data_IF_199082656105
#
_entry.id   IF_199082656105
#
_cell.length_a   1.000
_cell.length_b   1.000
_cell.length_c   1.000
_cell.angle_alpha   90.00
_cell.angle_beta   90.00
_cell.angle_gamma   90.00
#
_symmetry.space_group_name_H-M   'P 1'
#
loop_
_entity.id
_entity.type
_entity.pdbx_description
1 polymer ?
#
# COMPACT_ATOMS: atom_id res chain seq x y z
N UNK A 1 -15.92 -4.22 4.57
CA UNK A 1 -15.71 -3.08 4.16
C UNK A 1 -16.03 -2.64 2.59
N UNK A 2 -17.09 -2.41 2.67
CA UNK A 2 -17.70 -1.52 0.97
C UNK A 2 -17.69 -0.22 0.66
N UNK A 3 -17.83 0.02 -0.30
CA UNK A 3 -17.52 1.78 -1.33
C UNK A 3 -18.53 2.62 -0.49
N UNK A 4 -19.12 2.01 0.12
CA UNK A 4 -20.35 3.33 1.02
C UNK A 4 -19.69 3.29 2.55
N UNK A 5 -18.70 2.68 2.89
CA UNK A 5 -18.03 2.65 4.24
C UNK A 5 -16.97 4.03 4.42
N UNK A 6 -17.61 5.02 5.02
CA UNK A 6 -16.53 6.25 5.71
C UNK A 6 -16.41 5.89 6.86
N UNK A 7 -14.92 6.41 6.85
CA UNK A 7 -14.29 6.96 8.16
C UNK A 7 -14.91 7.32 9.06
N UNK A 8 -15.51 7.18 10.63
CA UNK A 8 -15.93 7.91 11.10
C UNK A 8 -15.12 8.79 12.18
N UNK A 9 -13.98 9.28 11.45
CA UNK A 9 -13.07 10.26 12.19
C UNK A 9 -14.01 11.69 12.11
N UNK A 10 -13.34 12.73 13.07
CA UNK A 10 -14.24 13.98 13.21
C UNK A 10 -13.05 14.86 12.18
N UNK A 11 -13.72 15.86 12.13
CA UNK A 11 -12.63 16.74 11.38
C UNK A 11 -11.56 17.32 12.31
N UNK A 12 -12.16 17.85 13.21
CA UNK A 12 -11.31 17.87 14.23
C UNK A 12 -9.81 17.25 14.33
N UNK A 13 -9.55 16.33 14.13
CA UNK A 13 -8.94 15.68 13.82
C UNK A 13 -7.43 15.98 12.89
N UNK A 14 -7.87 16.23 12.11
CA UNK A 14 -6.90 17.13 11.30
C UNK A 14 -6.06 18.11 12.21
N UNK A 15 -6.01 18.78 13.11
CA UNK A 15 -5.41 19.33 14.25
C UNK A 15 -4.59 18.94 14.65
N UNK A 16 -4.52 17.18 15.14
CA UNK A 16 -3.83 16.40 16.46
C UNK A 16 -2.49 15.86 15.79
N UNK A 17 -2.41 16.24 14.48
CA UNK A 17 -0.92 16.10 13.46
C UNK A 17 -0.86 14.51 13.32
N UNK A 18 0.31 14.29 12.74
CA UNK A 18 0.61 12.61 12.55
C UNK A 18 -0.65 11.70 11.67
N UNK A 19 -0.87 10.73 12.59
CA UNK A 19 -1.52 10.09 11.82
C UNK A 19 -3.55 10.14 11.44
N UNK A 20 -3.44 10.69 13.18
CA UNK A 20 -5.27 11.20 12.82
C UNK A 20 -5.08 11.98 11.54
N UNK A 21 -4.34 13.24 12.21
CA UNK A 21 -4.58 14.14 10.73
C UNK A 21 -4.29 13.83 9.11
N UNK A 22 -3.57 12.62 9.31
CA UNK A 22 -3.65 11.91 8.07
C UNK A 22 -4.69 11.02 7.59
N UNK A 23 -5.34 10.64 8.59
CA UNK A 23 -6.67 9.58 8.34
C UNK A 23 -7.90 10.44 7.74
N UNK A 24 -7.68 11.92 8.57
CA UNK A 24 -9.00 12.78 8.76
C UNK A 24 -8.72 13.69 7.39
N UNK A 25 -7.66 14.44 6.73
CA UNK A 25 -7.12 14.64 5.69
C UNK A 25 -7.60 14.07 4.48
N UNK A 26 -6.80 13.03 4.31
CA UNK A 26 -7.40 11.48 3.50
C UNK A 26 -9.19 11.67 3.21
N UNK A 27 -9.84 11.12 4.02
CA UNK A 27 -11.25 10.74 4.34
C UNK A 27 -12.38 12.39 3.88
N UNK A 28 -11.72 13.83 4.40
CA UNK A 28 -12.38 14.56 3.55
C UNK A 28 -11.87 15.30 2.31
N UNK A 29 -10.64 15.15 2.45
CA UNK A 29 -10.21 14.84 0.66
C UNK A 29 -11.17 14.42 -0.38
N UNK A 30 -11.22 12.89 -0.20
CA UNK A 30 -11.59 12.48 -0.88
C UNK A 30 -13.51 12.66 -0.84
N UNK A 31 -14.21 12.99 0.08
CA UNK A 31 -15.65 13.82 0.57
C UNK A 31 -15.71 14.85 -0.31
N UNK A 32 -14.72 16.02 -0.04
CA UNK A 32 -14.79 16.87 -1.41
C UNK A 32 -14.55 16.67 -2.76
N UNK A 33 -14.13 15.50 -2.86
CA UNK A 33 -14.42 15.46 -4.80
C UNK A 33 -15.18 14.75 -5.01
N UNK A 34 -16.10 14.31 -3.83
CA UNK A 34 -17.24 13.90 -4.26
C UNK A 34 -18.43 15.16 -4.30
N UNK A 35 -18.45 15.64 -3.12
CA UNK A 35 -19.36 17.00 -3.08
C UNK A 35 -19.10 17.82 -4.86
N UNK A 36 -18.12 17.62 -4.66
CA UNK A 36 -17.94 18.90 -6.50
C UNK A 36 -18.19 18.21 -7.51
N UNK A 37 -18.18 16.76 -7.71
CA UNK A 37 -18.94 15.78 -8.30
C UNK A 37 -20.14 15.98 -8.88
N UNK A 38 -20.83 15.88 -7.69
CA UNK A 38 -22.32 16.08 -6.99
C UNK A 38 -22.88 17.23 -7.85
N UNK A 39 -21.81 18.58 -7.61
CA UNK A 39 -22.45 19.78 -8.03
C UNK A 39 -21.93 19.84 -9.37
N UNK A 40 -21.50 19.11 -9.90
CA UNK A 40 -21.01 18.94 -11.39
C UNK A 40 -20.81 17.64 -12.21
N UNK A 41 -22.03 17.28 -12.38
CA UNK A 41 -22.50 15.93 -13.33
C UNK A 41 -21.96 15.83 -14.27
N UNK A 42 -21.52 16.59 -15.50
CA UNK A 42 -20.32 16.77 -16.62
C UNK A 42 -19.08 16.09 -16.12
N UNK A 43 -18.93 15.93 -14.88
CA UNK A 43 -17.36 15.84 -14.87
C UNK A 43 -17.24 14.26 -14.02
N UNK A 44 -17.03 13.36 -14.88
CA UNK A 44 -17.00 11.59 -14.56
C UNK A 44 -15.48 11.80 -13.27
N UNK A 45 -16.19 10.89 -12.53
CA UNK A 45 -14.77 10.94 -11.84
C UNK A 45 -14.56 9.22 -10.69
N UNK A 46 -13.58 8.84 -10.37
CA UNK A 46 -13.39 7.70 -9.90
C UNK A 46 -12.33 7.70 -8.84
N UNK A 47 -12.28 7.12 -7.47
CA UNK A 47 -11.42 7.44 -6.64
C UNK A 47 -10.95 5.71 -6.07
N UNK A 48 -9.61 5.86 -5.63
CA UNK A 48 -9.42 4.59 -5.38
C UNK A 48 -8.36 4.90 -4.24
N UNK A 49 -8.75 3.54 -3.49
CA UNK A 49 -8.55 3.66 -2.25
C UNK A 49 -7.98 2.41 -1.50
N UNK A 50 -6.38 2.52 -1.81
CA UNK A 50 -5.72 1.40 -1.47
C UNK A 50 -5.44 1.38 -0.14
N UNK A 51 -4.99 0.51 0.96
CA UNK A 51 -4.36 -0.04 2.25
C UNK A 51 -2.94 0.32 2.12
N UNK A 52 -1.98 -0.70 2.62
CA UNK A 52 -0.55 -0.37 2.61
C UNK A 52 -0.16 -0.82 1.27
N UNK A 53 0.69 0.00 -0.20
CA UNK A 53 0.70 -0.63 -1.11
C UNK A 53 2.69 -1.16 -1.18
N UNK A 54 2.82 -2.34 -1.22
CA UNK A 54 4.25 -3.51 -1.25
C UNK A 54 3.97 -3.40 -2.77
N UNK A 55 5.70 -3.99 -3.49
CA UNK A 55 5.93 -3.96 -4.62
C UNK A 55 7.04 -3.46 -4.91
N UNK A 56 7.44 -3.96 -6.34
CA UNK A 56 8.62 -3.22 -7.12
C UNK A 56 8.80 -2.34 -7.14
N UNK A 57 9.55 -1.24 -6.81
CA UNK A 57 9.98 0.39 -7.43
C UNK A 57 9.48 0.01 -9.10
N UNK A 58 9.09 1.49 -9.51
CA UNK A 58 8.54 1.83 -11.10
C UNK A 58 9.84 1.86 -11.85
N UNK A 59 9.15 1.92 -13.03
CA UNK A 59 10.66 1.76 -13.80
C UNK A 59 11.13 2.88 -13.66
N UNK A 60 12.57 3.34 -14.05
CA UNK A 60 13.31 4.45 -14.00
C UNK A 60 12.72 4.98 -12.69
N UNK A 61 12.25 4.65 -11.26
CA UNK A 61 12.40 5.39 -10.01
C UNK A 61 13.93 5.16 -9.51
N UNK A 62 14.32 6.88 -9.48
CA UNK A 62 15.73 7.51 -9.16
C UNK A 62 15.45 7.64 -7.36
N UNK A 63 16.02 7.73 -6.42
CA UNK A 63 16.36 8.50 -5.33
C UNK A 63 18.42 8.22 -5.15
N UNK A 64 19.05 8.99 -5.75
CA UNK A 64 20.14 9.20 -6.08
C UNK A 64 20.78 9.55 -4.94
N UNK A 65 20.10 9.94 -3.28
CA UNK A 65 20.48 9.72 -2.25
C UNK A 65 19.93 8.99 -1.39
N UNK A 66 20.24 8.22 -0.15
CA UNK A 66 18.92 7.88 0.75
C UNK A 66 17.77 9.13 0.98
N UNK A 67 16.58 8.58 0.17
CA UNK A 67 15.44 9.26 0.74
C UNK A 67 14.26 7.98 1.46
N UNK A 68 14.42 7.81 2.42
CA UNK A 68 13.17 6.31 3.33
C UNK A 68 12.30 7.24 2.37
N UNK A 69 11.86 8.25 2.89
CA UNK A 69 10.38 9.30 2.56
C UNK A 69 9.87 8.68 1.21
N UNK A 70 10.69 8.26 0.06
CA UNK A 70 10.21 8.17 -1.02
C UNK A 70 9.81 6.75 -1.60
N UNK A 71 10.04 6.08 -0.30
CA UNK A 71 9.81 4.69 -0.04
C UNK A 71 8.49 4.70 -0.34
N UNK A 72 7.72 5.49 0.40
CA UNK A 72 6.48 5.38 1.50
C UNK A 72 6.21 4.12 1.64
N UNK A 73 5.10 3.44 1.94
CA UNK A 73 4.55 1.86 2.23
C UNK A 73 5.55 1.18 2.27
N UNK A 74 6.65 1.09 1.44
CA UNK A 74 7.77 -0.23 0.93
C UNK A 74 8.50 -0.07 2.01
N UNK A 75 9.37 0.80 2.66
CA UNK A 75 10.25 1.14 3.78
C UNK A 75 9.52 0.21 4.97
N UNK A 76 8.31 -0.15 5.16
CA UNK A 76 7.96 -1.38 5.96
C UNK A 76 8.43 -2.52 5.66
N UNK A 77 8.64 -3.01 4.43
CA UNK A 77 9.26 -4.15 4.25
C UNK A 77 10.55 -3.51 4.24
N UNK A 78 11.40 -2.62 3.65
CA UNK A 78 12.72 -2.64 4.01
C UNK A 78 13.11 -2.81 5.86
N UNK A 79 12.31 -2.02 6.29
CA UNK A 79 12.32 -2.31 8.22
C UNK A 79 12.46 -4.05 8.11
N UNK A 80 11.76 -4.91 7.37
CA UNK A 80 11.72 -6.21 7.81
C UNK A 80 13.48 -6.83 7.87
N UNK A 81 14.09 -6.07 7.16
CA UNK A 81 15.58 -6.52 6.76
C UNK A 81 16.74 -6.03 7.26
N UNK A 82 16.15 -5.85 8.74
CA UNK A 82 17.03 -4.82 9.79
C UNK A 82 16.71 -5.81 11.16
N UNK A 83 17.70 -5.80 12.13
CA UNK A 83 17.63 -7.52 12.87
C UNK A 83 16.60 -6.04 14.14
N UNK A 84 16.81 -4.83 14.53
CA UNK A 84 16.68 -4.45 15.23
C UNK A 84 15.24 -3.22 14.55
N UNK A 85 14.67 -4.04 13.40
CA UNK A 85 13.23 -3.50 12.47
C UNK A 85 12.21 -3.13 13.45
N UNK A 86 10.94 -2.90 12.99
CA UNK A 86 9.61 -2.86 13.04
C UNK A 86 8.84 -3.55 12.35
N UNK A 87 7.76 -3.92 13.00
CA UNK A 87 6.78 -4.94 11.66
C UNK A 87 5.74 -4.00 11.67
N UNK A 88 4.94 -3.65 10.39
CA UNK A 88 4.24 -3.16 9.91
C UNK A 88 3.20 -2.52 10.83
N UNK A 89 2.29 -1.64 11.18
CA UNK A 89 1.00 -1.71 12.33
C UNK A 89 0.17 -2.36 11.45
N UNK A 90 -0.11 -2.79 10.16
CA UNK A 90 -1.64 -3.47 9.74
C UNK A 90 -0.68 -4.33 8.57
N UNK A 91 -2.01 -5.13 8.74
CA UNK A 91 -1.64 -6.39 7.71
C UNK A 91 -2.07 -6.50 6.33
N UNK A 92 -3.47 -5.40 5.99
CA UNK A 92 -3.75 -5.52 4.87
C UNK A 92 -3.18 -4.44 4.09
N UNK A 93 -2.77 -5.30 2.56
CA UNK A 93 -1.77 -4.60 1.72
C UNK A 93 -2.41 -4.57 -0.01
N UNK A 94 -1.97 -3.97 -0.47
CA UNK A 94 -2.12 -4.75 -2.15
C UNK A 94 -0.85 -4.14 -2.84
N UNK A 95 -1.07 -5.16 -3.94
CA UNK A 95 0.52 -4.53 -4.58
C UNK A 95 0.29 -3.34 -5.57
N UNK A 96 1.22 -2.67 -5.84
CA UNK A 96 1.69 -1.17 -6.32
C UNK A 96 1.51 -1.65 -8.22
N UNK A 97 0.77 -2.73 -8.81
CA UNK A 97 1.16 -2.93 -10.09
C UNK A 97 -0.60 -3.00 -10.13
N UNK A 98 -1.49 -3.68 -9.22
CA UNK A 98 -2.51 -3.73 -9.17
C UNK A 98 -3.11 -2.46 -9.01
N UNK A 99 -2.64 -1.89 -7.74
CA UNK A 99 -3.24 0.13 -8.26
C UNK A 99 -2.85 0.40 -9.18
N UNK A 100 -2.05 0.58 -10.02
CA UNK A 100 -1.39 1.40 -11.25
C UNK A 100 -2.77 0.76 -11.95
N UNK A 101 -2.70 -0.99 -12.45
CA UNK A 101 -3.64 -1.26 -13.02
C UNK A 101 -5.35 -0.77 -12.66
N UNK A 102 -5.58 -0.35 -11.89
CA UNK A 102 -6.89 0.06 -11.24
C UNK A 102 -6.92 1.74 -11.76
N UNK A 103 -5.96 2.32 -11.81
CA UNK A 103 -6.35 3.75 -12.13
C UNK A 103 -5.84 4.26 -13.63
N UNK A 104 -5.28 2.76 -14.43
CA UNK A 104 -5.12 2.89 -15.60
C UNK A 104 -6.56 2.44 -16.20
N UNK A 105 -7.51 1.38 -15.94
CA UNK A 105 -8.24 0.71 -15.93
C UNK A 105 -9.80 1.85 -15.62
N UNK A 106 -9.77 2.56 -14.62
CA UNK A 106 -10.29 3.88 -14.19
C UNK A 106 -10.73 4.51 -15.57
N UNK A 107 -9.94 5.11 -16.52
CA UNK A 107 -9.94 6.13 -17.35
C UNK A 107 -10.80 5.51 -18.36
N UNK A 108 -11.29 4.26 -18.49
CA UNK A 108 -11.71 3.33 -19.43
C UNK A 108 -13.10 2.92 -18.54
N UNK A 109 -13.30 2.86 -17.63
CA UNK A 109 -14.92 2.81 -16.57
C UNK A 109 -16.25 3.38 -17.16
N UNK A 110 -16.69 2.90 -17.91
CA UNK A 110 -18.33 3.52 -18.00
C UNK A 110 -18.13 4.46 -17.03
N UNK A 111 -19.32 5.48 -17.80
CA UNK A 111 -19.61 7.17 -17.03
C UNK A 111 -20.36 6.46 -15.75
N UNK A 112 -20.37 7.51 -14.65
CA UNK A 112 -20.91 7.29 -13.21
C UNK A 112 -22.46 7.47 -14.00
N UNK A 113 -23.14 8.40 -15.05
CA UNK A 113 -24.31 7.78 -15.09
C UNK A 113 -24.98 6.54 -15.21
N UNK A 114 -24.10 5.59 -15.17
CA UNK A 114 -24.37 4.21 -16.03
C UNK A 114 -23.91 3.24 -14.32
N UNK A 115 -23.06 3.83 -13.82
CA UNK A 115 -22.28 2.84 -13.05
C UNK A 115 -23.05 3.29 -11.08
N UNK A 116 -23.04 4.78 -11.40
CA UNK A 116 -23.53 5.00 -10.19
C UNK A 116 -21.84 5.99 -9.90
N UNK A 117 -22.22 6.01 -8.56
CA UNK A 117 -20.59 6.62 -7.46
C UNK A 117 -19.28 5.23 -7.71
N UNK A 118 -18.33 6.01 -8.49
CA UNK A 118 -17.23 5.03 -8.69
C UNK A 118 -16.52 4.98 -7.50
N UNK A 119 -16.21 5.03 -6.46
CA UNK A 119 -15.88 4.92 -5.12
C UNK A 119 -14.91 3.26 -4.79
N UNK A 120 -13.63 3.41 -5.46
CA UNK A 120 -13.15 1.57 -5.50
C UNK A 120 -12.31 1.58 -3.79
N UNK A 121 -12.37 0.47 -3.43
CA UNK A 121 -12.05 0.35 -1.99
C UNK A 121 -11.30 -0.95 -2.51
N UNK A 122 -10.37 -0.81 -2.63
CA UNK A 122 -9.29 -2.18 -2.89
C UNK A 122 -8.28 -2.39 -1.81
N UNK A 123 -8.25 -4.05 -1.88
CA UNK A 123 -7.15 -4.46 -1.09
C UNK A 123 -6.86 -5.70 -1.72
N UNK A 124 -5.64 -6.68 -1.48
CA UNK A 124 -5.24 -7.93 -2.12
C UNK A 124 -6.45 -8.47 -1.48
N UNK A 125 -6.99 -9.95 -1.86
CA UNK A 125 -7.53 -11.04 -1.71
C UNK A 125 -7.17 -12.04 -0.69
N UNK A 126 -5.58 -11.95 -0.97
CA UNK A 126 -4.61 -12.53 -0.16
C UNK A 126 -3.96 -11.95 1.06
N UNK A 127 -3.96 -12.83 2.31
CA UNK A 127 -3.66 -12.73 3.23
C UNK A 127 -2.51 -12.09 3.31
N UNK A 128 -1.59 -11.58 4.03
CA UNK A 128 -0.30 -10.89 3.93
C UNK A 128 0.35 -11.61 5.79
N UNK A 129 0.84 -13.50 5.55
CA UNK A 129 1.48 -13.79 6.80
C UNK A 129 2.64 -13.05 6.95
N UNK A 130 3.45 -12.46 7.87
CA UNK A 130 4.75 -11.70 7.92
C UNK A 130 5.39 -12.22 8.37
N UNK A 131 5.29 -13.89 9.70
CA UNK A 131 5.91 -14.55 9.97
C UNK A 131 6.57 -15.72 8.20
N UNK A 132 5.72 -16.32 7.41
CA UNK A 132 5.51 -16.81 6.44
C UNK A 132 6.53 -16.03 5.35
N UNK A 133 6.25 -14.85 5.75
CA UNK A 133 7.13 -13.85 4.68
C UNK A 133 8.58 -14.05 5.31
N UNK A 134 8.78 -13.67 6.58
CA UNK A 134 10.30 -13.73 6.34
C UNK A 134 10.45 -15.05 6.38
N UNK A 135 10.44 -16.17 6.53
CA UNK A 135 10.78 -17.38 6.22
C UNK A 135 11.10 -17.79 4.85
N UNK A 136 9.84 -17.17 4.22
CA UNK A 136 10.23 -17.18 2.52
C UNK A 136 11.51 -16.28 1.95
N UNK A 137 11.80 -15.08 2.71
CA UNK A 137 12.73 -14.35 2.25
C UNK A 137 13.95 -14.84 3.18
N UNK A 138 14.05 -15.84 3.64
CA UNK A 138 15.53 -16.54 4.39
C UNK A 138 15.59 -17.40 3.70
N UNK A 139 14.57 -18.40 2.85
CA UNK A 139 14.55 -19.52 1.69
C UNK A 139 15.05 -19.34 0.63
N UNK A 140 14.12 -18.15 0.28
CA UNK A 140 14.37 -17.47 -1.06
C UNK A 140 15.73 -16.55 -1.67
N UNK A 141 16.40 -15.83 -0.51
CA UNK A 141 17.34 -14.91 -0.60
C UNK A 141 18.25 -14.75 1.11
N UNK A 142 19.28 -16.56 0.88
CA UNK A 142 19.85 -16.82 2.05
C UNK A 142 20.65 -15.41 2.38
N UNK A 143 21.51 -14.71 1.56
CA UNK A 143 22.08 -13.52 1.98
C UNK A 143 21.32 -12.62 2.77
N UNK A 144 20.50 -12.60 3.08
CA UNK A 144 19.79 -11.66 4.33
C UNK A 144 19.07 -12.29 4.87
N UNK A 145 19.40 -13.42 5.26
CA UNK A 145 19.47 -14.00 6.72
C UNK A 145 19.46 -13.66 7.97
N UNK A 146 20.48 -13.29 8.02
CA UNK A 146 21.83 -12.46 8.86
C UNK A 146 20.87 -11.35 9.54
N UNK A 147 20.18 -10.53 8.62
CA UNK A 147 19.53 -9.19 8.78
C UNK A 147 18.13 -8.83 8.80
N UNK A 148 17.67 -10.34 8.75
CA UNK A 148 15.69 -10.31 9.29
C UNK A 148 15.91 -9.72 10.87
N UNK A 149 14.31 -8.98 10.96
CA UNK A 149 13.96 -8.36 12.44
C UNK A 149 13.56 -9.72 13.22
N UNK A 150 13.86 -9.45 13.69
CA UNK A 150 13.42 -10.35 15.05
C UNK A 150 11.83 -11.05 15.37
N UNK A 151 11.57 -11.89 15.18
CA UNK A 151 10.48 -12.69 15.13
C UNK A 151 9.39 -12.11 16.49
N UNK A 152 10.22 -12.11 17.58
CA UNK A 152 9.89 -11.90 19.01
C UNK A 152 9.30 -10.89 18.81
N UNK A 153 9.49 -9.60 17.99
CA UNK A 153 8.74 -8.23 17.69
C UNK A 153 7.75 -8.03 16.81
N UNK A 154 7.43 -9.73 16.51
CA UNK A 154 6.08 -9.54 16.23
C UNK A 154 4.70 -8.93 16.64
N UNK A 155 3.78 -7.74 16.23
CA UNK A 155 2.91 -7.64 17.02
C UNK A 155 1.92 -8.64 16.45
N UNK A 156 0.57 -8.97 17.80
CA UNK A 156 -0.78 -9.24 17.19
C UNK A 156 -1.30 -8.62 16.68
N UNK A 157 -1.56 -8.73 15.32
CA UNK A 157 -2.34 -8.02 14.75
C UNK A 157 -4.05 -8.34 15.14
N UNK A 158 -4.59 -7.45 15.38
CA UNK A 158 -5.95 -7.65 15.55
C UNK A 158 -6.46 -8.63 14.57
N UNK A 159 -7.53 -9.46 15.10
CA UNK A 159 -8.65 -10.38 14.41
C UNK A 159 -9.34 -9.74 13.49
N UNK A 160 -9.87 -8.39 13.84
CA UNK A 160 -10.29 -7.76 12.54
C UNK A 160 -10.12 -6.79 12.04
N UNK A 161 -9.30 -7.88 10.88
CA UNK A 161 -9.50 -7.84 9.81
C UNK A 161 -10.52 -7.37 9.23
N UNK A 162 -11.14 -6.44 8.94
CA UNK A 162 -12.63 -6.28 8.17
C UNK A 162 -12.27 -6.56 6.21
N UNK A 163 -13.08 -7.46 5.47
CA UNK A 163 -12.98 -8.53 4.33
C UNK A 163 -13.07 -6.90 3.74
N UNK A 164 -12.82 -6.83 2.79
CA UNK A 164 -12.47 -5.81 1.56
C UNK A 164 -13.81 -6.49 0.40
N UNK A 165 -14.87 -6.13 0.11
CA UNK A 165 -15.69 -6.16 -1.07
C UNK A 165 -15.06 -5.93 -1.96
N UNK A 166 -14.72 -6.70 -3.36
CA UNK A 166 -14.13 -6.34 -4.52
C UNK A 166 -15.13 -6.49 -5.43
N UNK A 167 -16.37 -6.78 -4.88
CA UNK A 167 -17.05 -7.28 -6.51
C UNK A 167 -17.34 -5.58 -7.15
N UNK A 168 -17.15 -4.33 -6.46
CA UNK A 168 -17.01 -3.19 -6.97
C UNK A 168 -15.99 -3.06 -8.09
N UNK A 169 -14.72 -3.39 -7.55
CA UNK A 169 -13.54 -3.09 -7.89
C UNK A 169 -13.85 -4.04 -9.32
N UNK A 170 -14.31 -5.47 -9.67
CA UNK A 170 -14.33 -6.07 -11.01
C UNK A 170 -15.70 -5.39 -11.67
N UNK A 171 -16.52 -5.24 -10.85
CA UNK A 171 -17.60 -4.40 -11.71
C UNK A 171 -17.22 -3.22 -12.33
N UNK A 172 -16.55 -1.99 -11.88
CA UNK A 172 -15.90 -0.95 -12.31
C UNK A 172 -14.85 -0.90 -13.27
N UNK A 173 -13.79 -1.55 -12.68
CA UNK A 173 -12.44 -1.79 -13.23
C UNK A 173 -12.63 -2.86 -13.83
N UNK A 174 -12.90 -4.15 -14.28
CA UNK A 174 -12.31 -5.20 -15.25
C UNK A 174 -11.46 -6.24 -14.07
N UNK A 175 -11.41 -5.89 -12.66
CA UNK A 175 -9.86 -6.66 -12.05
C UNK A 175 -10.85 -7.62 -11.17
N UNK A 176 -10.84 -8.36 -11.30
CA UNK A 176 -11.14 -9.73 -10.83
C UNK A 176 -10.04 -10.15 -9.43
N UNK A 177 -10.58 -10.35 -8.50
CA UNK A 177 -9.86 -10.96 -7.49
C UNK A 177 -8.67 -11.82 -7.65
N UNK A 178 -8.54 -12.69 -8.11
CA UNK A 178 -8.39 -14.02 -9.35
C UNK A 178 -7.38 -13.10 -10.07
N UNK A 179 -6.97 -11.95 -10.25
CA UNK A 179 -5.62 -10.93 -11.59
C UNK A 179 -4.58 -10.75 -10.45
N UNK A 180 -5.14 -10.66 -9.14
CA UNK A 180 -4.16 -9.69 -8.14
C UNK A 180 -3.06 -10.37 -8.40
N UNK A 181 -2.10 -9.62 -7.63
CA UNK A 181 -0.60 -10.60 -7.30
C UNK A 181 -0.53 -10.98 -5.93
N UNK A 182 0.40 -12.36 -6.08
CA UNK A 182 0.25 -12.97 -5.01
C UNK A 182 0.99 -11.85 -3.86
N UNK A 183 1.00 -12.93 -2.42
CA UNK A 183 1.31 -11.97 -1.54
C UNK A 183 3.19 -12.00 -1.54
N UNK A 184 3.25 -13.45 -2.16
CA UNK A 184 5.15 -14.08 -2.31
C UNK A 184 5.56 -13.47 -3.04
N UNK A 185 4.64 -12.81 -4.52
CA UNK A 185 5.68 -12.21 -5.32
C UNK A 185 5.73 -10.83 -5.19
N UNK A 186 4.38 -10.35 -4.38
CA UNK A 186 4.90 -8.95 -3.81
C UNK A 186 5.85 -8.67 -3.49
N UNK A 187 6.11 -9.57 -1.71
CA UNK A 187 6.62 -9.13 -1.07
C UNK A 187 8.59 -9.49 -1.58
N UNK A 188 8.52 -10.61 -2.87
CA UNK A 188 9.84 -10.59 -2.89
C UNK A 188 10.42 -9.91 -4.36
N UNK A 189 9.24 -9.36 -4.65
CA UNK A 189 9.91 -8.35 -5.66
C UNK A 189 9.81 -6.61 -5.39
N UNK A 190 9.50 -6.18 -4.13
CA UNK A 190 9.58 -5.57 -3.40
C UNK A 190 11.15 -5.83 -2.27
N UNK A 191 11.50 -6.69 -2.09
CA UNK A 191 13.03 -6.74 -1.42
C UNK A 191 14.00 -6.59 -2.51
N UNK A 192 13.59 -7.17 -3.69
CA UNK A 192 14.63 -7.33 -4.70
C UNK A 192 14.19 -5.52 -5.06
N UNK A 193 14.11 -5.19 -5.16
CA UNK A 193 14.08 -3.70 -5.43
C UNK A 193 14.33 -2.54 -4.70
N UNK A 194 14.14 -3.12 -3.46
CA UNK A 194 14.77 -2.30 -2.11
C UNK A 194 16.49 -2.40 -1.85
N UNK A 195 16.59 -3.92 -2.04
CA UNK A 195 18.02 -4.64 -2.22
C UNK A 195 19.08 -3.47 -3.50
N UNK A 196 18.43 -3.99 -4.79
CA UNK A 196 18.94 -3.42 -5.81
C UNK A 196 18.89 -1.50 -5.62
N UNK A 197 17.80 -0.74 -5.09
CA UNK A 197 18.36 0.41 -4.74
C UNK A 197 19.53 0.46 -3.50
N UNK A 198 19.37 -0.27 -2.52
CA UNK A 198 20.77 -0.25 -1.05
C UNK A 198 21.79 0.02 -2.09
N UNK A 199 22.22 -1.43 -3.07
CA UNK A 199 23.19 -1.68 -3.75
C UNK A 199 23.78 -0.37 -4.52
N UNK A 200 23.28 0.22 -4.94
CA UNK A 200 22.70 1.57 -6.04
C UNK A 200 23.84 2.68 -5.14
N UNK A 201 23.16 2.67 -3.55
CA UNK A 201 23.25 3.91 -2.91
C UNK A 201 24.78 3.55 -1.60
N UNK A 202 24.91 2.17 -1.90
CA UNK A 202 26.35 2.03 -1.08
C UNK A 202 27.58 2.03 -2.25
N UNK A 203 26.74 2.04 -3.90
CA UNK A 203 28.10 2.14 -5.13
C UNK A 203 28.54 3.45 -5.14
N UNK A 204 27.05 4.76 -4.55
CA UNK A 204 27.81 5.56 -4.36
C UNK A 204 28.71 6.35 -3.53
N UNK A 205 28.64 5.62 -2.28
CA UNK A 205 29.54 5.56 -1.11
C UNK A 205 28.47 6.15 -0.07
N UNK A 206 27.08 5.98 -0.02
CA UNK A 206 26.42 6.20 0.86
C UNK A 206 25.82 5.12 2.03
N UNK A 207 26.53 5.44 2.76
CA UNK A 207 25.75 4.61 4.45
C UNK A 207 24.06 4.26 4.27
N UNK A 208 24.00 2.99 4.48
CA UNK A 208 22.29 3.03 4.19
C UNK A 208 22.06 2.20 6.16
N UNK A 209 21.10 3.21 6.32
CA UNK A 209 20.41 3.02 7.96
C UNK A 209 19.22 2.90 7.73
N UNK A 210 18.75 1.85 7.70
CA UNK A 210 17.27 1.47 7.51
C UNK A 210 16.61 2.34 8.96
N UNK A 211 15.83 3.21 8.50
CA UNK A 211 15.04 4.07 9.85
C UNK A 211 13.87 3.23 10.88
N UNK A 212 13.85 3.64 11.63
CA UNK A 212 12.30 3.17 12.47
C UNK A 212 11.50 3.83 12.56
N UNK A 213 11.52 5.31 12.17
CA UNK A 213 10.69 6.37 11.92
C UNK A 213 11.22 7.09 10.70
N UNK A 214 9.90 7.50 9.61
CA UNK A 214 10.34 8.46 9.19
C UNK A 214 9.71 10.02 9.48
#
# INVERSE_FOLDING_TARGET
MISSDWNPIPKEAVSQGGRPAYIAGKTFAERAVWDFADEHPDVDVTTICPPFMYGPLALGFSAPVPDYGALSTDLNVFRLLKPDGIFPSFSSYVDVRDVARAHVAALEAQPQSILGRKRIVMSSPHGLDLKAALEMIARERPELENRLVDLAKMPKYDSNIIPVDLSRVDEVLGISPESYFSWESTILDTVDSLIALEKEWKSKGFSVEIPNSV
#
